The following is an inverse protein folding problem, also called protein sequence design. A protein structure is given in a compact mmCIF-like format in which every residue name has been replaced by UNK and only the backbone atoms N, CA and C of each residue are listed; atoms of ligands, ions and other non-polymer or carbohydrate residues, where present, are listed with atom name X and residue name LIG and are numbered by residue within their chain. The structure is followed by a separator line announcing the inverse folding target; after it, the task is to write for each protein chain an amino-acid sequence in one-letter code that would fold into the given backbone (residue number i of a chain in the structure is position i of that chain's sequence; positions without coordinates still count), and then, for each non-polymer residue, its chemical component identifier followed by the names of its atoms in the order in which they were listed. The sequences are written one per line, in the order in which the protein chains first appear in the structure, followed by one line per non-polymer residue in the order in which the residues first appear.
data_IF_019086933450
#
_entry.id   IF_019086933450
#
_cell.length_a   1.000
_cell.length_b   1.000
_cell.length_c   1.000
_cell.angle_alpha   90.00
_cell.angle_beta   90.00
_cell.angle_gamma   90.00
#
_symmetry.space_group_name_H-M   'P 1'
#
loop_
_entity.id
_entity.type
_entity.pdbx_description
1 polymer ?
#
# COMPACT_ATOMS: atom_id res chain seq x y z
N UNK A 1 37.98 -17.61 -6.75
CA UNK A 1 36.62 -16.72 -7.34
C UNK A 1 36.16 -15.95 -7.07
N UNK A 2 35.92 -15.13 -8.00
CA UNK A 2 35.31 -13.09 -7.29
C UNK A 2 33.67 -13.91 -7.61
N UNK A 3 33.46 -13.68 -6.44
CA UNK A 3 31.54 -13.61 -6.19
C UNK A 3 31.27 -12.19 -6.27
N UNK A 4 31.10 -11.77 -7.78
CA UNK A 4 30.58 -10.69 -8.00
C UNK A 4 29.11 -10.87 -7.26
N UNK A 5 28.93 -9.78 -6.26
CA UNK A 5 28.28 -9.57 -5.67
C UNK A 5 26.89 -8.58 -6.48
N UNK A 6 26.23 -8.77 -7.06
CA UNK A 6 24.99 -8.20 -7.95
C UNK A 6 24.69 -6.66 -6.87
N UNK A 7 24.63 -5.44 -8.04
CA UNK A 7 24.70 -4.45 -6.87
C UNK A 7 23.00 -4.47 -6.17
N UNK A 8 22.95 -4.12 -5.76
CA UNK A 8 21.97 -4.33 -4.39
C UNK A 8 20.49 -3.71 -5.39
N UNK A 9 19.66 -4.49 -5.90
CA UNK A 9 18.72 -4.12 -7.10
C UNK A 9 17.64 -3.03 -6.46
N UNK A 10 18.21 -2.13 -7.23
CA UNK A 10 16.91 -0.89 -7.08
C UNK A 10 16.17 -1.32 -6.83
N UNK A 11 15.12 -2.02 -6.47
CA UNK A 11 13.72 -2.65 -6.22
C UNK A 11 12.89 -1.69 -7.49
N UNK A 12 12.74 -2.05 -8.53
CA UNK A 12 12.18 -1.18 -9.67
C UNK A 12 10.51 -0.64 -8.83
N UNK A 13 10.13 1.10 -8.03
CA UNK A 13 9.23 1.09 -7.76
C UNK A 13 8.02 0.62 -8.78
N UNK A 14 8.03 0.64 -9.79
CA UNK A 14 6.86 -0.30 -10.15
C UNK A 14 6.30 -1.59 -9.89
N UNK A 15 7.52 -2.06 -10.06
CA UNK A 15 7.70 -3.56 -9.77
C UNK A 15 7.03 -3.49 -8.30
N UNK A 16 7.37 -3.53 -7.37
CA UNK A 16 7.30 -3.40 -6.20
C UNK A 16 5.79 -2.54 -5.98
N UNK A 17 5.61 -1.66 -6.52
CA UNK A 17 4.12 -1.60 -6.17
C UNK A 17 3.19 -2.30 -7.04
N UNK A 18 3.40 -2.80 -8.01
CA UNK A 18 2.68 -4.49 -8.50
C UNK A 18 2.78 -5.57 -7.42
N UNK A 19 4.02 -5.35 -6.99
CA UNK A 19 3.60 -6.75 -6.01
C UNK A 19 2.83 -6.44 -4.78
N UNK A 20 3.03 -5.28 -4.33
CA UNK A 20 2.08 -5.01 -3.46
C UNK A 20 0.37 -5.21 -3.29
N UNK A 21 0.35 -4.29 -4.71
CA UNK A 21 -1.03 -4.45 -5.21
C UNK A 21 -1.63 -6.10 -5.60
N UNK A 22 -0.96 -6.51 -6.02
CA UNK A 22 -1.52 -8.03 -5.99
C UNK A 22 -1.78 -8.83 -4.78
N UNK A 23 -0.84 -8.78 -3.62
CA UNK A 23 -0.84 -9.06 -2.27
C UNK A 23 -2.55 -8.41 -1.82
N UNK A 24 -2.17 -7.46 -2.14
CA UNK A 24 -3.27 -6.17 -1.64
C UNK A 24 -4.98 -6.89 -2.09
N UNK A 25 -5.43 -7.80 -3.52
CA UNK A 25 -6.28 -8.15 -4.07
C UNK A 25 -6.45 -9.59 -3.64
N UNK A 26 -5.20 -10.59 -2.70
CA UNK A 26 -5.11 -11.69 -2.87
C UNK A 26 -6.55 -12.14 -1.69
N UNK A 27 -7.64 -13.38 -1.68
CA UNK A 27 -8.32 -13.77 -1.13
C UNK A 27 -7.32 -13.69 0.73
N UNK A 28 -6.70 -14.66 0.49
CA UNK A 28 -5.78 -14.51 1.73
C UNK A 28 -5.67 -13.08 2.70
N UNK A 29 -6.47 -13.17 3.96
CA UNK A 29 -6.34 -11.90 5.03
C UNK A 29 -4.55 -11.43 5.03
N UNK A 30 -3.99 -12.72 5.17
CA UNK A 30 -2.50 -12.46 5.51
C UNK A 30 -1.58 -11.76 4.61
N UNK A 31 -2.01 -12.84 3.31
CA UNK A 31 -1.85 -11.96 2.33
C UNK A 31 -1.98 -9.60 2.16
N UNK A 32 -3.43 -10.13 2.79
CA UNK A 32 -3.62 -8.66 2.58
C UNK A 32 -2.97 -7.73 3.42
N UNK A 33 -3.05 -8.25 4.44
CA UNK A 33 -1.61 -7.48 5.52
C UNK A 33 -0.91 -7.06 5.36
N UNK A 34 -0.06 -8.34 4.35
CA UNK A 34 1.52 -7.98 4.01
C UNK A 34 1.35 -6.84 2.80
N UNK A 35 0.46 -7.00 2.10
CA UNK A 35 0.49 -5.90 1.11
C UNK A 35 0.56 -4.68 1.77
N UNK A 36 -0.33 -4.19 2.64
CA UNK A 36 -0.62 -3.29 2.88
C UNK A 36 0.53 -3.07 4.00
N UNK A 37 1.49 -3.68 4.08
CA UNK A 37 2.66 -3.42 5.23
C UNK A 37 3.34 -2.75 3.82
N UNK A 38 3.67 -3.62 2.86
CA UNK A 38 4.30 -3.38 2.04
C UNK A 38 4.10 -1.90 1.14
N UNK A 39 2.74 -1.29 0.85
CA UNK A 39 2.53 0.02 0.58
C UNK A 39 2.83 0.90 1.53
N UNK A 40 2.87 0.77 2.97
CA UNK A 40 3.17 1.79 4.16
C UNK A 40 4.42 1.66 4.07
N UNK A 41 5.68 0.63 3.96
CA UNK A 41 7.04 0.48 3.58
C UNK A 41 7.08 1.74 2.36
N UNK A 42 6.90 1.38 0.97
CA UNK A 42 7.07 1.82 -0.13
C UNK A 42 6.35 3.42 0.14
N UNK A 43 5.14 3.54 0.64
CA UNK A 43 5.07 5.01 0.94
C UNK A 43 5.96 5.85 1.70
N UNK A 44 6.91 5.13 2.11
CA UNK A 44 7.44 6.13 2.94
C UNK A 44 9.24 6.34 2.23
N UNK A 45 9.38 5.59 1.07
CA UNK A 45 10.17 6.12 -0.24
C UNK A 45 9.67 7.28 -1.03
N UNK A 46 9.88 8.19 -1.05
CA UNK A 46 9.86 9.34 -1.76
C UNK A 46 9.84 9.17 -3.63
N UNK A 47 10.89 7.80 -3.62
CA UNK A 47 10.75 7.49 -4.98
C UNK A 47 10.07 6.64 -5.68
N UNK A 48 9.07 5.96 -4.63
CA UNK A 48 7.78 5.17 -4.79
C UNK A 48 6.70 5.84 -4.99
N UNK A 49 6.52 7.35 -4.71
CA UNK A 49 5.60 8.20 -5.12
C UNK A 49 4.45 7.97 -6.53
N UNK A 50 5.56 8.46 -7.52
CA UNK A 50 4.87 8.13 -8.82
C UNK A 50 4.03 6.93 -9.18
N UNK A 51 5.35 5.78 -9.03
CA UNK A 51 4.32 4.26 -8.97
C UNK A 51 3.26 4.24 -8.12
N UNK A 52 3.14 4.53 -6.91
CA UNK A 52 2.04 4.68 -5.99
C UNK A 52 0.37 5.19 -6.53
N UNK A 53 1.24 6.41 -7.11
CA UNK A 53 -0.26 7.46 -7.68
C UNK A 53 -0.67 6.69 -9.05
N UNK A 54 -0.22 6.15 -9.95
CA UNK A 54 -0.73 5.39 -11.06
C UNK A 54 -1.49 4.19 -10.75
N UNK A 55 -0.49 3.16 -9.94
CA UNK A 55 -1.46 2.03 -9.44
C UNK A 55 -2.26 1.46 -9.14
N UNK A 56 -3.24 2.53 -8.65
CA UNK A 56 -4.63 2.54 -8.60
C UNK A 56 -4.54 1.74 -6.73
N UNK A 57 -3.98 1.49 -6.06
CA UNK A 57 -3.56 0.90 -4.59
C UNK A 57 -4.64 0.88 -3.99
N UNK A 58 -5.68 2.45 -4.21
CA UNK A 58 -6.02 2.71 -2.76
C UNK A 58 -7.29 1.72 -2.90
N UNK A 59 -8.05 1.66 -4.41
CA UNK A 59 -9.53 0.41 -4.46
C UNK A 59 -9.11 -0.45 -3.69
N UNK A 60 -8.28 -1.47 -3.34
CA UNK A 60 -8.10 -2.70 -3.05
C UNK A 60 -7.91 -2.52 -1.56
N UNK A 61 -6.93 -1.57 -0.78
CA UNK A 61 -7.07 -0.58 0.26
C UNK A 61 -8.44 -0.62 1.24
N UNK A 62 -9.40 0.42 0.23
CA UNK A 62 -10.49 0.29 0.59
C UNK A 62 -11.65 -0.84 0.85
N UNK A 63 -11.54 -1.78 -0.30
CA UNK A 63 -12.04 -3.22 -0.13
C UNK A 63 -11.30 -3.56 1.15
N UNK A 64 -10.41 -3.62 1.69
CA UNK A 64 -9.47 -3.84 3.34
C UNK A 64 -10.24 -3.43 4.40
N UNK A 65 -10.87 -1.89 4.00
CA UNK A 65 -11.37 -1.48 5.28
C UNK A 65 -13.00 -2.17 5.55
N UNK A 66 -13.42 -2.63 4.73
CA UNK A 66 -14.83 -3.24 4.80
C UNK A 66 -14.79 -4.70 4.88
N UNK A 67 -13.51 -5.40 5.82
CA UNK A 67 -13.46 -7.06 6.22
C UNK A 67 -13.70 -6.82 7.56
N UNK A 68 -14.18 -7.79 7.61
CA UNK A 68 -14.87 -8.12 9.20
C UNK A 68 -13.77 -8.17 10.42
N UNK A 69 -12.58 -8.87 9.61
CA UNK A 69 -11.23 -8.58 10.39
C UNK A 69 -10.65 -7.63 11.24
N UNK A 70 -10.44 -7.18 12.00
CA UNK A 70 -9.59 -5.53 12.64
C UNK A 70 -8.49 -5.76 12.11
N UNK A 71 -7.69 -6.75 12.47
CA UNK A 71 -5.95 -6.73 11.94
C UNK A 71 -6.17 -6.17 10.06
N UNK A 72 -6.72 -6.53 9.94
CA UNK A 72 -6.96 -5.83 8.13
C UNK A 72 -7.52 -4.57 8.08
N UNK A 73 -8.53 -4.31 8.74
CA UNK A 73 -8.59 -3.35 8.83
C UNK A 73 -7.69 -2.06 9.27
N UNK A 74 -7.07 -2.57 10.29
CA UNK A 74 -5.73 -1.51 10.77
C UNK A 74 -4.64 -1.80 9.60
N UNK A 75 -4.56 -2.40 9.12
CA UNK A 75 -3.15 -2.60 8.09
C UNK A 75 -3.32 -1.71 6.90
N UNK A 76 -4.82 -1.55 6.19
CA UNK A 76 -5.17 -0.93 5.21
C UNK A 76 -5.16 0.27 5.91
N UNK A 77 -6.03 0.99 6.70
CA UNK A 77 -5.83 2.47 7.55
C UNK A 77 -4.36 2.76 7.48
N UNK A 78 -3.42 1.84 8.00
CA UNK A 78 -2.17 2.50 8.32
C UNK A 78 -1.46 2.51 6.99
N UNK A 79 -1.72 2.18 6.06
CA UNK A 79 -1.01 2.11 4.49
C UNK A 79 -2.21 3.49 3.71
N UNK A 80 -3.13 3.37 4.17
CA UNK A 80 -4.35 4.53 3.40
C UNK A 80 -3.28 6.14 3.96
N UNK A 81 -3.25 5.92 5.37
CA UNK A 81 -2.48 7.39 5.94
C UNK A 81 -1.10 7.35 5.33
N UNK A 82 -0.44 6.54 5.23
CA UNK A 82 0.91 7.03 4.58
C UNK A 82 1.14 7.18 2.94
N UNK A 83 -0.08 6.86 2.47
CA UNK A 83 -0.46 7.24 0.97
C UNK A 83 -0.46 9.18 1.45
N UNK A 84 -1.50 8.75 2.29
CA UNK A 84 -2.56 10.44 2.31
C UNK A 84 -1.37 11.26 2.83
N UNK A 85 -0.75 11.27 3.92
CA UNK A 85 0.71 12.00 4.13
C UNK A 85 1.65 12.42 3.33
N UNK A 86 1.69 12.01 2.21
CA UNK A 86 2.70 12.30 0.74
C UNK A 86 1.94 13.00 0.10
N UNK A 87 0.45 12.72 -0.30
CA UNK A 87 -0.18 13.35 -1.59
C UNK A 87 -0.76 14.68 -1.22
N UNK A 88 -0.60 15.13 0.21
CA UNK A 88 -1.14 16.26 0.43
C UNK A 88 -2.45 16.75 0.08
N UNK A 89 -3.45 15.37 -0.34
CA UNK A 89 -4.95 15.73 -0.96
C UNK A 89 -5.86 14.31 -0.31
N UNK A 90 -5.61 14.68 0.72
CA UNK A 90 -6.50 14.01 1.83
C UNK A 90 -8.12 14.29 0.92
N UNK A 91 -8.16 15.67 0.46
CA UNK A 91 -9.37 16.40 -0.12
C UNK A 91 -9.63 15.43 -2.03
N UNK A 92 -8.50 14.75 -2.29
CA UNK A 92 -8.90 14.26 -3.58
C UNK A 92 -9.46 13.12 -3.50
N UNK A 93 -8.79 12.42 -2.00
CA UNK A 93 -9.26 11.18 -1.80
C UNK A 93 -10.94 11.14 -1.47
N UNK A 94 -11.67 11.14 -2.39
CA UNK A 94 -13.20 11.10 -1.60
C UNK A 94 -13.91 10.03 -1.34
N UNK A 95 -12.73 9.09 -0.19
CA UNK A 95 -12.46 8.54 0.64
C UNK A 95 -13.15 9.51 1.96
N UNK A 96 -14.40 9.36 2.06
CA UNK A 96 -14.62 10.46 2.91
C UNK A 96 -14.54 9.80 4.64
N UNK A 97 -14.04 10.62 4.83
CA UNK A 97 -13.89 10.65 6.56
C UNK A 97 -14.59 9.49 7.37
N UNK A 98 -16.05 9.36 6.54
CA UNK A 98 -17.09 8.43 7.09
C UNK A 98 -16.45 6.39 7.03
N UNK A 99 -15.11 6.46 6.15
CA UNK A 99 -14.42 5.04 5.77
C UNK A 99 -13.83 5.15 6.99
N UNK A 100 -13.22 6.02 7.95
CA UNK A 100 -12.49 6.65 8.88
C UNK A 100 -12.67 5.97 10.26
N UNK A 101 -14.40 6.91 10.34
CA UNK A 101 -14.95 7.00 11.78
C UNK A 101 -15.98 5.60 12.07
N UNK A 102 -16.40 4.60 11.20
CA UNK A 102 -17.19 3.59 11.15
C UNK A 102 -16.62 2.55 11.14
N UNK A 103 -14.87 2.29 11.14
CA UNK A 103 -13.91 1.04 11.13
C UNK A 103 -13.63 0.98 12.65
#
# INVERSE_FOLDING_TARGET
AMSEEAPPEEEDPLAAVASARELLVSDEDSKREEGAASVEKLASDPRNETALLESDIFAPLVAMLRSERAATRVASLRATRALASRRGDLARLKIGVPAFVEA
#
